data_IF_533378196486
#
_entry.id   IF_533378196486
#
_cell.length_a   1.000
_cell.length_b   1.000
_cell.length_c   1.000
_cell.angle_alpha   90.00
_cell.angle_beta   90.00
_cell.angle_gamma   90.00
#
_symmetry.space_group_name_H-M   'P 1'
#
loop_
_entity.id
_entity.type
_entity.pdbx_description
1 polymer ?
#
# COMPACT_ATOMS: atom_id res chain seq x y z
N UNK A 1 20.56 -10.39 -35.78
CA UNK A 1 20.19 -10.05 -34.56
C UNK A 1 20.40 -10.86 -33.30
N UNK A 2 21.16 -11.43 -32.39
CA UNK A 2 20.82 -12.15 -31.58
C UNK A 2 19.95 -12.26 -30.69
N UNK A 3 18.91 -13.16 -30.50
CA UNK A 3 18.24 -13.18 -29.37
C UNK A 3 18.19 -12.90 -27.76
N UNK A 4 17.34 -11.86 -27.83
CA UNK A 4 17.30 -11.59 -26.11
C UNK A 4 17.06 -12.75 -25.21
N UNK A 5 18.48 -12.97 -24.37
CA UNK A 5 17.83 -13.86 -23.39
C UNK A 5 17.41 -13.42 -22.49
N UNK A 6 16.21 -14.01 -22.35
CA UNK A 6 15.42 -14.11 -20.88
C UNK A 6 15.90 -14.55 -19.52
N UNK A 7 16.30 -13.60 -18.89
CA UNK A 7 16.66 -13.79 -17.60
C UNK A 7 15.58 -14.47 -15.83
N UNK A 8 15.72 -15.40 -15.73
CA UNK A 8 14.93 -15.86 -14.54
C UNK A 8 15.44 -16.59 -13.28
N UNK A 9 14.74 -17.15 -12.02
CA UNK A 9 15.22 -17.46 -11.14
C UNK A 9 15.94 -19.16 -11.33
N UNK A 10 16.87 -19.25 -10.68
CA UNK A 10 18.30 -19.93 -10.58
C UNK A 10 18.88 -19.99 -11.83
N UNK A 11 18.85 -19.07 -12.54
CA UNK A 11 20.22 -18.82 -13.66
C UNK A 11 21.56 -18.11 -12.58
N UNK A 12 22.10 -18.42 -13.56
CA UNK A 12 23.48 -18.46 -12.94
C UNK A 12 24.19 -18.73 -11.43
N UNK A 13 23.06 -20.03 -11.15
CA UNK A 13 23.10 -20.50 -9.42
C UNK A 13 24.64 -21.26 -9.07
N UNK A 14 25.69 -20.37 -9.35
CA UNK A 14 27.26 -20.67 -8.74
C UNK A 14 27.21 -21.51 -8.07
N UNK A 15 26.18 -21.42 -6.46
CA UNK A 15 26.80 -22.20 -5.24
C UNK A 15 25.48 -23.38 -5.65
N UNK A 16 24.63 -23.68 -6.39
CA UNK A 16 23.91 -24.70 -6.68
C UNK A 16 22.92 -24.34 -5.45
N UNK A 17 22.70 -23.67 -4.85
CA UNK A 17 21.00 -23.31 -4.00
C UNK A 17 19.90 -23.69 -4.12
N UNK A 18 19.52 -23.25 -5.54
CA UNK A 18 18.40 -23.84 -6.23
C UNK A 18 18.46 -24.94 -7.04
N UNK A 19 19.48 -25.62 -7.43
CA UNK A 19 19.90 -26.63 -8.38
C UNK A 19 20.08 -25.95 -9.88
N UNK A 20 20.27 -24.90 -9.75
CA UNK A 20 20.02 -24.00 -11.00
C UNK A 20 21.44 -24.62 -12.14
N UNK A 21 21.68 -23.89 -13.27
CA UNK A 21 22.73 -24.13 -13.87
C UNK A 21 23.45 -22.70 -14.20
N UNK A 22 24.80 -22.69 -14.38
CA UNK A 22 25.59 -20.97 -15.40
C UNK A 22 24.97 -21.01 -16.90
N UNK A 23 24.40 -19.89 -17.22
CA UNK A 23 24.40 -19.30 -18.41
C UNK A 23 25.30 -20.05 -19.43
N UNK A 24 24.91 -20.68 -20.01
CA UNK A 24 26.37 -21.40 -21.37
C UNK A 24 26.46 -20.01 -22.28
N UNK A 25 25.48 -18.78 -22.63
CA UNK A 25 25.86 -17.63 -23.36
C UNK A 25 25.84 -16.62 -22.49
N UNK A 26 26.47 -15.68 -22.78
CA UNK A 26 26.56 -13.86 -21.46
C UNK A 26 25.29 -13.16 -22.52
N UNK A 27 24.46 -12.99 -21.32
CA UNK A 27 23.04 -12.39 -22.05
C UNK A 27 23.76 -10.88 -21.99
N UNK A 28 23.19 -10.18 -22.92
CA UNK A 28 23.08 -8.55 -23.04
C UNK A 28 23.54 -7.73 -21.85
N UNK A 29 22.59 -8.50 -21.03
CA UNK A 29 22.34 -7.90 -19.56
C UNK A 29 22.73 -8.79 -18.39
N UNK A 30 23.80 -8.60 -18.30
CA UNK A 30 24.21 -9.27 -16.84
C UNK A 30 23.72 -9.04 -15.29
N UNK A 31 23.07 -10.34 -14.99
CA UNK A 31 22.68 -10.51 -13.21
C UNK A 31 23.53 -9.65 -12.63
N UNK A 32 24.47 -8.86 -12.28
CA UNK A 32 25.00 -8.29 -11.63
C UNK A 32 24.31 -6.79 -11.89
N UNK A 33 24.85 -6.26 -13.18
CA UNK A 33 24.08 -5.20 -13.94
C UNK A 33 22.60 -5.25 -13.43
N UNK A 34 21.70 -5.85 -13.86
CA UNK A 34 20.72 -6.22 -13.03
C UNK A 34 20.08 -5.62 -12.03
N UNK A 35 20.68 -6.42 -11.23
CA UNK A 35 20.55 -6.11 -9.77
C UNK A 35 21.22 -4.50 -9.01
N UNK A 36 22.01 -4.36 -9.55
CA UNK A 36 22.30 -3.10 -9.57
C UNK A 36 21.60 -1.68 -10.12
N UNK A 37 20.65 -1.94 -11.30
CA UNK A 37 19.78 -1.19 -12.07
C UNK A 37 18.87 -1.57 -10.81
N UNK A 38 17.99 -2.68 -10.65
CA UNK A 38 16.84 -2.98 -9.49
C UNK A 38 17.00 -2.33 -8.33
N UNK A 39 18.33 -1.70 -7.99
CA UNK A 39 18.15 -1.21 -7.02
C UNK A 39 18.27 -0.03 -7.06
N UNK A 40 19.09 0.71 -8.09
CA UNK A 40 19.10 1.99 -8.27
C UNK A 40 17.58 2.56 -8.60
N UNK A 41 16.39 1.63 -9.00
CA UNK A 41 14.95 2.54 -9.09
C UNK A 41 14.11 2.00 -7.80
N UNK A 42 14.82 1.27 -6.58
CA UNK A 42 14.60 0.80 -5.51
C UNK A 42 13.67 0.18 -5.13
N UNK A 43 13.67 -1.18 -5.81
CA UNK A 43 13.03 -2.43 -5.29
C UNK A 43 14.42 -3.46 -4.68
N UNK A 44 15.32 -3.31 -4.75
CA UNK A 44 16.31 -4.37 -4.23
C UNK A 44 17.06 -3.37 -3.34
N UNK A 45 17.35 -3.84 -1.97
CA UNK A 45 17.70 -3.43 -0.94
C UNK A 45 19.50 -3.92 -0.69
N UNK A 46 19.81 -5.70 -1.25
CA UNK A 46 20.85 -6.53 -0.86
C UNK A 46 22.18 -6.34 -2.09
N UNK A 47 22.71 -6.83 -1.53
CA UNK A 47 24.47 -6.91 -2.81
C UNK A 47 24.49 -7.48 -3.80
N UNK A 48 24.88 -7.21 -4.76
CA UNK A 48 24.67 -7.54 -6.44
C UNK A 48 25.99 -8.64 -6.48
N UNK A 49 25.46 -10.02 -5.88
CA UNK A 49 26.23 -11.02 -6.30
C UNK A 49 26.40 -12.43 -7.51
N UNK A 50 25.70 -10.96 -8.92
CA UNK A 50 25.26 -11.98 -10.23
C UNK A 50 24.76 -13.09 -9.82
N UNK A 51 23.97 -13.93 -8.86
CA UNK A 51 23.01 -14.83 -8.59
C UNK A 51 22.05 -14.49 -9.18
N UNK A 52 20.30 -15.28 -9.64
CA UNK A 52 19.35 -15.12 -9.68
C UNK A 52 18.33 -15.41 -9.32
N UNK A 53 18.45 -15.62 -7.31
CA UNK A 53 18.00 -15.86 -6.38
C UNK A 53 16.63 -15.47 -6.27
N UNK A 54 16.24 -15.95 -5.23
CA UNK A 54 14.52 -15.58 -4.76
C UNK A 54 14.64 -14.04 -4.52
N UNK A 55 15.29 -13.26 -3.90
CA UNK A 55 15.25 -11.86 -3.95
C UNK A 55 15.33 -10.95 -5.18
N UNK A 56 16.20 -11.68 -6.09
CA UNK A 56 15.91 -11.04 -7.58
C UNK A 56 15.29 -11.04 -8.18
N UNK A 57 14.46 -12.47 -8.31
CA UNK A 57 12.95 -12.26 -8.58
C UNK A 57 12.22 -11.75 -8.13
N UNK A 58 11.82 -11.82 -6.69
CA UNK A 58 10.69 -10.59 -6.07
C UNK A 58 11.32 -8.95 -6.37
N UNK A 59 12.54 -8.45 -6.19
CA UNK A 59 12.73 -7.14 -7.20
C UNK A 59 12.40 -7.14 -8.92
N UNK A 60 12.68 -8.15 -9.64
CA UNK A 60 12.17 -7.77 -10.54
C UNK A 60 10.40 -8.19 -11.03
N UNK A 61 9.88 -8.99 -9.98
CA UNK A 61 8.27 -9.10 -9.64
C UNK A 61 7.76 -7.46 -9.27
N UNK A 62 8.18 -6.75 -7.91
CA UNK A 62 8.40 -5.23 -7.35
C UNK A 62 8.41 -4.34 -8.98
N UNK A 63 9.40 -4.49 -9.23
CA UNK A 63 9.92 -3.58 -10.72
C UNK A 63 8.70 -3.39 -11.66
N UNK A 64 8.08 -4.78 -12.23
CA UNK A 64 7.11 -5.10 -13.36
C UNK A 64 5.68 -4.64 -12.41
N UNK A 65 5.22 -5.39 -11.25
CA UNK A 65 4.20 -4.62 -10.85
C UNK A 65 4.00 -2.70 -10.72
N UNK A 66 4.85 -2.48 -10.25
CA UNK A 66 5.11 -0.81 -11.00
C UNK A 66 4.98 -0.48 -11.86
N UNK A 67 5.64 -0.89 -13.17
CA UNK A 67 5.29 -0.78 -14.29
C UNK A 67 3.87 -0.93 -14.83
N UNK A 68 2.91 -2.05 -14.35
CA UNK A 68 2.05 -1.84 -14.58
C UNK A 68 0.84 -1.74 -13.57
N UNK A 69 1.25 -1.01 -12.53
CA UNK A 69 0.09 -0.71 -11.63
C UNK A 69 0.63 0.90 -11.29
N UNK A 70 1.30 1.43 -10.99
CA UNK A 70 1.62 2.42 -10.61
C UNK A 70 1.17 4.16 -11.18
N UNK A 71 1.34 4.72 -10.55
CA UNK A 71 0.19 6.27 -11.50
C UNK A 71 1.14 7.30 -11.18
N UNK A 72 2.61 6.57 -10.69
CA UNK A 72 3.27 7.69 -10.55
C UNK A 72 4.58 7.27 -9.86
N UNK A 73 6.10 8.12 -9.94
CA UNK A 73 7.44 7.67 -9.86
C UNK A 73 7.72 8.61 -9.02
N UNK A 74 8.97 8.32 -8.47
CA UNK A 74 10.00 9.57 -7.70
C UNK A 74 11.19 10.20 -8.90
N UNK A 75 11.59 11.10 -8.47
CA UNK A 75 12.54 11.81 -9.40
C UNK A 75 12.76 13.33 -8.48
N UNK A 76 13.96 13.68 -7.96
CA UNK A 76 14.49 14.60 -7.50
C UNK A 76 13.23 14.79 -6.20
N UNK A 77 13.46 13.65 -5.73
CA UNK A 77 12.20 13.92 -4.13
C UNK A 77 11.22 14.76 -4.45
N UNK A 78 10.70 14.81 -6.19
CA UNK A 78 8.83 14.68 -6.31
C UNK A 78 8.72 13.77 -6.69
N UNK A 79 7.38 13.64 -6.39
CA UNK A 79 6.45 12.86 -6.88
C UNK A 79 5.61 13.19 -8.45
N UNK A 80 6.01 12.33 -9.61
CA UNK A 80 5.23 12.68 -10.97
C UNK A 80 4.97 11.69 -11.18
N UNK A 81 3.49 12.32 -11.91
CA UNK A 81 2.62 11.33 -12.00
C UNK A 81 2.77 10.72 -13.56
N UNK A 82 2.38 9.48 -13.55
CA UNK A 82 2.57 8.66 -14.54
C UNK A 82 1.54 8.45 -15.68
N UNK A 83 1.80 9.08 -17.10
CA UNK A 83 0.54 9.19 -17.76
C UNK A 83 0.65 7.99 -18.71
N UNK A 84 1.57 6.88 -19.08
CA UNK A 84 1.86 5.68 -19.86
C UNK A 84 1.72 5.09 -18.73
N UNK A 85 0.91 3.63 -18.63
CA UNK A 85 1.49 2.31 -18.28
C UNK A 85 2.07 1.39 -19.30
N UNK A 86 2.76 0.71 -18.47
CA UNK A 86 3.44 -0.08 -19.62
C UNK A 86 2.68 -1.42 -19.42
N UNK A 87 2.52 -2.15 -20.92
CA UNK A 87 2.00 -3.40 -21.00
C UNK A 87 3.05 -4.78 -20.43
N UNK A 88 3.63 -4.57 -19.18
CA UNK A 88 4.33 -5.41 -18.84
C UNK A 88 3.36 -6.30 -17.75
N UNK A 89 3.67 -7.73 -18.34
CA UNK A 89 3.43 -8.85 -17.08
C UNK A 89 4.47 -9.17 -15.93
N UNK A 90 3.78 -9.64 -14.42
CA UNK A 90 3.97 -9.33 -13.41
C UNK A 90 4.72 -11.25 -13.37
N UNK A 91 6.03 -11.26 -13.94
CA UNK A 91 6.40 -12.86 -14.17
C UNK A 91 7.59 -13.27 -13.33
N UNK A 92 8.18 -12.31 -12.77
CA UNK A 92 9.58 -12.53 -12.28
C UNK A 92 10.84 -12.43 -12.56
N UNK A 93 10.80 -12.74 -14.31
CA UNK A 93 11.35 -13.07 -15.06
C UNK A 93 11.92 -11.94 -16.21
N UNK A 94 13.43 -11.68 -16.15
CA UNK A 94 13.76 -10.57 -17.20
C UNK A 94 13.50 -10.52 -18.62
N UNK A 95 12.09 -10.27 -19.13
CA UNK A 95 12.25 -10.46 -20.73
C UNK A 95 13.00 -8.95 -20.89
N UNK A 96 13.17 -8.89 -22.37
CA UNK A 96 13.10 -7.85 -23.06
C UNK A 96 12.54 -6.27 -22.94
N UNK A 97 10.59 -6.33 -22.70
CA UNK A 97 10.37 -5.53 -22.44
C UNK A 97 10.35 -4.95 -20.74
N UNK A 98 10.57 -5.88 -20.10
CA UNK A 98 10.89 -5.43 -18.71
C UNK A 98 12.44 -4.70 -18.70
N UNK A 99 13.25 -5.69 -19.51
CA UNK A 99 14.86 -4.74 -19.63
C UNK A 99 15.03 -3.54 -20.48
N UNK A 100 13.80 -3.51 -21.33
CA UNK A 100 14.22 -2.04 -22.06
C UNK A 100 12.78 -0.75 -21.23
N UNK A 101 12.19 -1.38 -20.30
CA UNK A 101 11.53 -0.26 -19.41
C UNK A 101 12.52 -0.11 -18.08
N UNK A 102 13.16 -0.99 -17.80
CA UNK A 102 14.27 -0.57 -16.56
C UNK A 102 15.22 0.18 -16.82
N UNK A 103 15.91 -0.48 -18.09
CA UNK A 103 17.11 0.71 -18.88
C UNK A 103 16.60 2.33 -18.97
N UNK A 104 15.50 2.31 -19.24
CA UNK A 104 14.66 3.65 -19.48
C UNK A 104 14.32 4.14 -18.24
N UNK A 105 13.93 4.06 -17.49
CA UNK A 105 14.47 4.28 -15.29
C UNK A 105 15.42 4.74 -15.14
N UNK A 106 16.42 3.89 -15.17
CA UNK A 106 17.90 4.22 -14.93
C UNK A 106 18.70 5.40 -15.80
N UNK A 107 18.21 5.46 -16.75
CA UNK A 107 18.48 6.70 -17.99
C UNK A 107 18.28 7.72 -17.04
N UNK A 108 16.80 7.91 -16.92
CA UNK A 108 15.87 9.14 -16.46
C UNK A 108 15.96 8.89 -14.83
N UNK A 109 16.60 8.22 -14.23
CA UNK A 109 16.71 8.71 -13.10
C UNK A 109 15.40 8.92 -12.01
N UNK A 110 14.54 7.38 -12.70
CA UNK A 110 13.77 7.46 -11.92
C UNK A 110 13.16 6.46 -11.02
N UNK A 111 12.45 6.37 -9.43
CA UNK A 111 12.62 5.97 -8.34
C UNK A 111 10.82 5.32 -8.58
N UNK A 112 10.96 3.99 -8.24
CA UNK A 112 9.76 3.27 -7.46
C UNK A 112 8.83 3.74 -6.62
N UNK A 113 7.96 4.57 -6.40
CA UNK A 113 6.66 5.08 -5.57
C UNK A 113 5.79 3.89 -4.78
N UNK A 114 5.19 4.20 -3.82
CA UNK A 114 4.07 3.80 -3.36
C UNK A 114 2.94 4.62 -4.09
N UNK A 115 1.62 4.54 -3.27
CA UNK A 115 0.43 4.56 -3.77
C UNK A 115 -0.47 5.73 -2.56
N UNK A 116 0.32 5.69 -1.53
CA UNK A 116 -0.18 6.71 -0.31
C UNK A 116 -0.53 8.19 -0.58
N UNK A 117 -1.44 8.69 0.06
CA UNK A 117 -1.84 10.11 0.22
C UNK A 117 -2.08 10.57 1.28
N UNK A 118 -2.39 11.87 0.83
CA UNK A 118 -2.31 12.78 2.22
C UNK A 118 -4.03 13.99 2.16
N UNK A 119 -4.72 13.31 3.31
CA UNK A 119 -6.08 14.56 3.06
C UNK A 119 -6.17 15.15 4.82
N UNK A 120 -6.62 16.11 4.55
CA UNK A 120 -6.96 16.50 5.70
C UNK A 120 -8.22 16.23 6.17
N UNK A 121 -8.60 16.22 7.50
CA UNK A 121 -9.80 16.18 8.45
C UNK A 121 -10.96 17.03 8.39
N UNK A 122 -10.30 18.18 7.82
CA UNK A 122 -11.01 19.99 7.31
C UNK A 122 -11.76 19.65 5.74
N UNK A 123 -11.76 18.34 4.90
CA UNK A 123 -12.32 17.98 3.64
C UNK A 123 -13.25 17.06 3.96
N UNK A 124 -13.66 17.12 5.00
CA UNK A 124 -14.70 16.16 5.75
C UNK A 124 -15.67 16.60 6.71
N UNK A 125 -17.07 16.40 6.29
CA UNK A 125 -17.75 17.20 6.65
C UNK A 125 -18.63 16.59 8.38
N UNK A 126 -18.12 15.10 8.53
CA UNK A 126 -18.61 13.99 9.00
C UNK A 126 -17.53 13.05 9.30
N UNK A 127 -16.51 13.17 9.05
CA UNK A 127 -14.94 12.41 9.56
C UNK A 127 -13.67 13.31 10.14
N UNK A 128 -13.81 12.84 11.43
CA UNK A 128 -13.08 14.07 12.83
C UNK A 128 -12.10 13.06 12.90
N UNK A 129 -11.27 13.89 13.88
CA UNK A 129 -10.14 13.27 14.60
C UNK A 129 -10.30 12.87 15.99
N UNK A 130 -9.90 11.56 16.20
CA UNK A 130 -10.71 11.28 17.80
C UNK A 130 -9.22 11.86 18.37
N UNK A 131 -9.53 11.90 19.54
CA UNK A 131 -7.94 12.43 20.77
C UNK A 131 -6.81 11.59 20.78
N UNK A 132 -7.62 10.00 20.68
CA UNK A 132 -6.13 9.33 20.56
C UNK A 132 -5.57 9.05 18.81
N UNK A 133 -5.96 9.94 18.36
CA UNK A 133 -5.21 9.60 16.64
C UNK A 133 -3.62 10.29 16.70
N UNK A 134 -2.95 9.19 16.58
CA UNK A 134 -1.50 9.66 16.09
C UNK A 134 -1.03 10.02 15.23
N UNK A 135 -0.61 11.10 14.99
CA UNK A 135 0.30 11.30 13.06
C UNK A 135 1.31 10.55 13.19
N UNK A 136 1.77 10.05 12.16
CA UNK A 136 2.84 9.04 11.69
C UNK A 136 4.04 10.14 11.82
N UNK A 137 5.27 9.50 12.45
CA UNK A 137 6.74 9.75 12.18
C UNK A 137 7.03 9.99 10.74
N UNK A 138 6.32 11.03 9.99
CA UNK A 138 6.76 11.71 8.46
C UNK A 138 6.91 13.57 8.71
N UNK A 139 8.00 13.81 8.48
CA UNK A 139 8.11 15.27 8.06
C UNK A 139 7.05 16.13 7.15
N UNK A 140 6.98 15.45 6.29
CA UNK A 140 5.59 15.75 5.06
C UNK A 140 4.17 15.78 5.93
N UNK A 141 3.82 15.07 7.25
CA UNK A 141 2.05 14.81 7.35
C UNK A 141 2.35 15.77 8.76
N UNK A 142 0.84 16.07 8.82
CA UNK A 142 0.52 17.15 9.85
C UNK A 142 -0.53 16.19 11.32
N UNK A 143 -0.65 17.34 11.82
CA UNK A 143 -1.68 16.13 13.06
C UNK A 143 -2.98 16.36 12.72
N UNK A 144 -3.67 17.06 11.74
CA UNK A 144 -4.99 16.73 11.28
C UNK A 144 -4.87 16.59 10.12
N UNK A 145 -4.13 15.90 9.71
CA UNK A 145 -3.78 14.48 7.93
C UNK A 145 -4.11 13.50 8.29
N UNK A 146 -4.84 12.36 7.59
CA UNK A 146 -5.02 11.39 7.34
C UNK A 146 -4.10 10.31 6.58
N UNK A 147 -2.94 9.54 6.51
CA UNK A 147 -2.21 9.10 5.40
C UNK A 147 -3.17 7.67 4.83
N UNK A 148 -3.40 7.79 3.44
CA UNK A 148 -4.20 6.53 2.85
C UNK A 148 -3.85 6.34 2.01
N UNK A 149 -3.64 4.77 1.41
CA UNK A 149 -3.75 4.43 0.03
C UNK A 149 -4.57 5.30 -0.92
N UNK A 150 -4.52 5.82 -2.23
CA UNK A 150 -5.08 6.34 -3.16
C UNK A 150 -6.28 5.41 -3.82
N UNK A 151 -5.58 4.00 -3.59
CA UNK A 151 -6.50 2.83 -3.96
C UNK A 151 -7.90 2.78 -2.80
N UNK A 152 -7.64 2.91 -1.73
CA UNK A 152 -8.68 3.11 -0.17
C UNK A 152 -9.16 4.14 0.04
N UNK A 153 -8.87 5.44 -1.29
CA UNK A 153 -9.91 6.81 -1.07
C UNK A 153 -10.77 6.78 -1.13
N UNK A 154 -11.52 6.21 -1.67
CA UNK A 154 -12.98 5.83 -1.75
C UNK A 154 -13.94 5.35 -0.54
N UNK A 155 -12.94 4.85 0.54
CA UNK A 155 -13.79 4.33 1.61
C UNK A 155 -13.94 5.81 2.90
N UNK A 156 -13.13 6.65 2.52
CA UNK A 156 -13.38 7.73 3.25
C UNK A 156 -14.25 8.85 3.07
N UNK A 157 -14.46 9.09 1.38
CA UNK A 157 -15.43 9.28 0.40
C UNK A 157 -16.51 9.02 1.21
N UNK A 158 -16.87 7.98 1.07
CA UNK A 158 -18.38 7.01 0.75
C UNK A 158 -19.01 6.61 2.56
N UNK A 159 -18.01 6.49 3.37
CA UNK A 159 -17.69 6.97 4.66
C UNK A 159 -18.31 7.65 5.33
N UNK A 160 -17.71 9.33 4.62
CA UNK A 160 -18.39 10.50 5.16
C UNK A 160 -19.79 10.94 4.77
N UNK A 161 -19.99 10.00 3.42
CA UNK A 161 -21.47 10.54 2.43
C UNK A 161 -22.46 9.67 3.48
N UNK A 162 -21.81 8.39 4.12
CA UNK A 162 -23.37 7.52 4.71
C UNK A 162 -23.50 8.34 5.79
N UNK A 163 -22.36 8.57 6.40
CA UNK A 163 -22.25 9.29 8.00
C UNK A 163 -23.21 10.47 8.03
N UNK A 164 -23.21 11.62 6.88
CA UNK A 164 -23.80 12.46 6.57
C UNK A 164 -25.46 11.92 6.64
N UNK A 165 -25.78 11.09 5.25
CA UNK A 165 -27.16 10.87 5.32
C UNK A 165 -27.89 10.00 6.67
N UNK A 166 -27.01 9.16 7.16
CA UNK A 166 -27.62 8.44 8.82
C UNK A 166 -27.09 9.66 10.45
N UNK A 167 -26.75 10.83 10.06
CA UNK A 167 -27.10 12.19 10.62
C UNK A 167 -25.65 11.82 11.90
N UNK A 168 -24.85 10.57 11.91
CA UNK A 168 -23.64 10.32 12.43
C UNK A 168 -22.43 11.07 12.50
N UNK A 169 -21.24 11.28 13.23
CA UNK A 169 -20.18 11.37 13.18
C UNK A 169 -19.24 10.08 13.44
N UNK A 170 -17.85 9.99 12.20
CA UNK A 170 -16.89 9.52 12.20
C UNK A 170 -16.12 9.54 12.83
N UNK A 171 -15.39 9.03 14.20
CA UNK A 171 -13.71 9.70 15.00
C UNK A 171 -12.80 8.57 14.63
N UNK A 172 -11.83 8.62 13.70
CA UNK A 172 -10.80 8.03 13.13
C UNK A 172 -9.76 8.29 14.28
N UNK A 173 -9.60 6.60 14.42
CA UNK A 173 -8.51 6.74 15.74
C UNK A 173 -7.14 5.98 14.76
N UNK A 174 -6.86 5.40 14.03
CA UNK A 174 -6.01 5.18 13.09
C UNK A 174 -6.30 4.91 11.55
N UNK A 175 -5.45 5.52 10.82
CA UNK A 175 -5.51 4.50 9.09
C UNK A 175 -3.60 3.92 8.95
N UNK A 176 -3.24 4.28 8.03
CA UNK A 176 -2.00 3.81 7.73
C UNK A 176 -1.27 3.48 8.97
N UNK A 177 -0.33 2.48 9.03
CA UNK A 177 0.55 2.23 10.00
C UNK A 177 1.95 1.79 9.53
N UNK A 178 2.76 2.63 10.35
CA UNK A 178 4.21 2.06 10.16
C UNK A 178 4.78 0.80 10.25
N UNK A 179 5.08 0.11 9.60
CA UNK A 179 5.29 -1.49 9.95
C UNK A 179 6.82 -1.29 11.18
N UNK A 180 7.20 -2.20 12.48
CA UNK A 180 7.72 -2.00 13.11
C UNK A 180 7.60 -0.69 14.54
N UNK A 181 6.79 -0.33 14.26
CA UNK A 181 5.89 0.53 15.03
C UNK A 181 4.94 0.13 16.56
N UNK A 182 5.32 0.33 17.51
CA UNK A 182 4.34 -0.52 18.69
C UNK A 182 3.07 0.62 18.50
N UNK A 183 2.31 -0.25 18.18
CA UNK A 183 1.24 0.28 18.90
C UNK A 183 0.63 0.48 19.85
N UNK A 184 0.04 1.85 20.34
CA UNK A 184 -0.14 1.79 21.49
C UNK A 184 -1.99 1.92 21.76
N UNK A 185 -2.53 1.14 22.80
CA UNK A 185 -4.29 1.02 22.86
C UNK A 185 -4.69 -0.26 22.07
N UNK A 186 -3.91 -1.23 21.39
CA UNK A 186 -4.60 -2.28 20.79
C UNK A 186 -5.15 -3.17 21.21
N UNK A 187 -6.56 -3.42 21.46
CA UNK A 187 -7.10 -4.13 22.52
C UNK A 187 -7.01 -5.72 21.60
N UNK A 188 -6.72 -5.74 20.67
CA UNK A 188 -5.90 -6.74 19.77
C UNK A 188 -4.85 -7.26 18.95
N UNK A 189 -4.31 -8.18 19.23
CA UNK A 189 -2.77 -8.25 18.82
C UNK A 189 -2.51 -7.92 16.77
N UNK A 190 -1.79 -7.21 16.31
CA UNK A 190 -1.85 -6.94 15.49
C UNK A 190 -1.40 -7.89 13.91
N UNK A 191 -2.39 -8.13 13.12
CA UNK A 191 -1.70 -9.29 11.93
C UNK A 191 -0.55 -9.41 11.44
N UNK A 192 0.53 -9.86 11.21
CA UNK A 192 1.67 -9.47 10.29
C UNK A 192 1.04 -9.17 8.49
N UNK A 193 0.32 -9.57 8.38
CA UNK A 193 -0.52 -9.09 7.11
C UNK A 193 -1.59 -7.97 7.03
N UNK A 194 -1.40 -7.03 7.82
CA UNK A 194 -2.80 -5.90 8.38
C UNK A 194 -3.10 -5.28 7.25
N UNK A 195 -4.12 -4.41 6.54
CA UNK A 195 -4.28 -3.66 5.77
C UNK A 195 -4.41 -2.65 5.97
N UNK A 196 -4.15 -1.90 7.08
CA UNK A 196 -3.40 -0.81 7.71
C UNK A 196 -1.82 -1.14 7.23
N UNK A 197 -1.38 -1.61 7.18
CA UNK A 197 0.00 -1.61 6.73
C UNK A 197 0.54 -1.53 4.90
N UNK A 198 -0.72 -1.25 4.13
CA UNK A 198 -0.46 -1.11 3.00
C UNK A 198 -1.37 0.25 2.90
N UNK A 199 -2.31 0.75 4.09
CA UNK A 199 -3.11 1.91 3.43
C UNK A 199 -4.43 1.51 3.53
N UNK A 200 -4.80 0.43 3.38
CA UNK A 200 -6.56 -0.08 2.94
C UNK A 200 -7.42 0.11 4.24
N UNK A 201 -6.75 0.62 5.40
CA UNK A 201 -7.71 0.59 6.31
C UNK A 201 -7.87 1.47 7.14
N UNK A 202 -9.03 2.00 8.10
CA UNK A 202 -9.39 2.63 9.02
C UNK A 202 -9.52 2.50 10.54
N UNK A 203 -9.35 2.78 11.67
CA UNK A 203 -10.14 1.97 12.66
C UNK A 203 -10.88 3.47 13.04
N UNK A 204 -12.11 3.65 13.38
CA UNK A 204 -12.96 4.82 13.73
C UNK A 204 -14.08 4.19 14.87
N UNK A 205 -14.38 5.11 15.48
CA UNK A 205 -15.93 4.55 16.30
C UNK A 205 -17.15 5.66 15.46
N UNK A 206 -18.39 5.18 15.32
CA UNK A 206 -19.51 6.05 14.64
C UNK A 206 -19.98 6.33 16.40
N UNK A 207 -20.40 7.70 16.34
CA UNK A 207 -20.86 8.01 17.22
C UNK A 207 -21.80 9.11 16.70
N UNK A 208 -23.27 8.60 17.45
CA UNK A 208 -24.75 8.80 17.18
C UNK A 208 -25.03 9.69 18.26
N UNK A 209 -25.64 10.94 18.21
CA UNK A 209 -25.58 11.86 19.94
C UNK A 209 -24.85 11.32 20.79
N UNK A 210 -24.70 11.02 21.89
CA UNK A 210 -24.27 10.52 23.03
C UNK A 210 -23.95 9.01 22.79
N UNK A 211 -24.15 8.22 21.91
CA UNK A 211 -23.79 6.75 21.63
C UNK A 211 -22.66 6.74 20.96
N UNK A 212 -21.29 6.87 21.88
CA UNK A 212 -20.41 5.80 20.69
C UNK A 212 -20.44 4.59 20.59
N UNK A 213 -20.87 4.14 19.54
CA UNK A 213 -20.77 2.64 19.01
C UNK A 213 -19.02 2.05 19.09
N UNK A 214 -18.66 2.19 20.17
CA UNK A 214 -17.61 1.40 20.34
C UNK A 214 -17.71 -0.79 20.64
N UNK A 215 -16.57 -1.32 20.60
CA UNK A 215 -16.35 -2.38 21.29
C UNK A 215 -17.92 -2.59 21.98
N UNK A 216 -17.85 -2.67 23.14
CA UNK A 216 -18.67 -2.69 24.10
C UNK A 216 -19.57 -2.35 24.16
N UNK A 217 -20.66 -1.36 23.13
CA UNK A 217 -21.43 -1.34 22.89
C UNK A 217 -22.03 -2.09 21.89
N UNK A 218 -21.23 -2.59 20.78
CA UNK A 218 -21.51 -3.74 19.88
C UNK A 218 -21.53 -4.87 20.88
N UNK A 219 -20.88 -5.61 21.46
CA UNK A 219 -21.07 -6.45 22.27
C UNK A 219 -22.06 -6.69 23.19
N UNK A 220 -22.46 -5.79 23.72
CA UNK A 220 -23.61 -5.59 24.73
C UNK A 220 -25.38 -5.18 24.10
N UNK A 221 -25.36 -5.73 22.80
CA UNK A 221 -26.22 -5.27 21.54
C UNK A 221 -26.84 -3.47 21.74
N UNK A 222 -25.78 -2.85 22.20
CA UNK A 222 -26.72 -1.36 22.40
C UNK A 222 -26.22 -0.30 21.36
N UNK A 223 -25.89 -0.63 20.28
CA UNK A 223 -25.20 0.29 18.73
C UNK A 223 -27.02 0.18 18.57
N UNK A 224 -26.33 1.83 18.00
CA UNK A 224 -27.78 2.39 17.61
C UNK A 224 -27.96 1.96 15.75
N UNK A 225 -29.35 2.29 15.48
CA UNK A 225 -29.47 2.01 14.65
C UNK A 225 -29.21 2.75 13.52
N UNK A 226 -28.94 3.62 13.69
CA UNK A 226 -27.68 4.87 12.16
C UNK A 226 -26.67 4.12 11.83
N UNK A 227 -25.95 3.52 13.36
CA UNK A 227 -24.45 2.73 13.05
C UNK A 227 -24.53 1.54 12.63
N UNK A 228 -25.65 0.51 12.71
CA UNK A 228 -26.24 -0.37 12.05
C UNK A 228 -26.34 -0.05 10.57
N UNK A 229 -27.46 0.76 9.89
CA UNK A 229 -27.83 1.29 8.63
C UNK A 229 -26.18 1.71 8.40
N UNK A 230 -25.37 2.32 8.80
CA UNK A 230 -23.95 2.64 8.21
C UNK A 230 -23.46 1.37 7.50
N UNK A 231 -23.14 0.80 8.77
CA UNK A 231 -22.34 -0.60 8.40
C UNK A 231 -23.05 -1.19 7.60
N UNK A 232 -24.02 -1.80 7.24
CA UNK A 232 -25.09 -2.19 6.31
C UNK A 232 -25.07 -1.44 4.95
N UNK A 233 -24.53 -0.51 4.92
CA UNK A 233 -24.16 0.28 3.71
C UNK A 233 -22.75 0.30 3.19
N UNK A 234 -21.66 0.31 3.92
CA UNK A 234 -20.44 0.04 3.47
C UNK A 234 -20.42 -1.25 3.01
N UNK A 235 -20.95 -2.11 3.68
CA UNK A 235 -20.90 -3.63 3.30
C UNK A 235 -21.68 -3.87 1.82
N UNK A 236 -22.50 -2.97 1.64
CA UNK A 236 -23.37 -3.11 0.43
C UNK A 236 -22.18 -2.84 -0.57
N UNK A 237 -21.16 -1.85 -0.46
CA UNK A 237 -20.20 -1.11 -1.05
C UNK A 237 -18.82 -1.74 -1.18
N UNK A 238 -18.83 -2.94 -0.87
CA UNK A 238 -18.12 -3.98 -1.03
C UNK A 238 -16.80 -3.99 0.06
N UNK A 239 -16.87 -3.01 1.30
CA UNK A 239 -15.86 -2.73 2.56
C UNK A 239 -16.60 -3.98 3.39
N UNK A 240 -15.09 -4.29 4.00
CA UNK A 240 -15.42 -5.32 5.33
C UNK A 240 -15.26 -4.52 6.60
N UNK A 241 -16.10 -4.76 7.44
CA UNK A 241 -16.13 -4.15 8.39
C UNK A 241 -15.71 -5.40 9.66
N UNK A 242 -14.76 -5.07 10.99
CA UNK A 242 -13.93 -5.77 11.43
C UNK A 242 -15.13 -6.83 12.89
N UNK A 243 -16.02 -6.08 12.65
CA UNK A 243 -17.12 -6.63 13.56
C UNK A 243 -17.66 -7.91 12.68
N UNK A 244 -17.19 -8.02 11.58
CA UNK A 244 -17.53 -9.66 10.91
C UNK A 244 -16.58 -10.35 10.85
N UNK A 245 -15.49 -10.15 11.39
CA UNK A 245 -14.37 -11.16 11.29
C UNK A 245 -14.32 -12.34 12.73
N UNK A 246 -13.53 -13.13 12.43
CA UNK A 246 -13.95 -14.41 13.50
C UNK A 246 -13.02 -13.59 14.35
N UNK A 247 -11.98 -13.08 14.40
CA UNK A 247 -11.31 -12.10 15.12
C UNK A 247 -12.07 -11.16 15.28
N UNK A 248 -13.42 -10.34 16.11
CA UNK A 248 -14.04 -9.30 16.00
C UNK A 248 -13.38 -8.25 16.22
N UNK A 249 -13.03 -6.88 15.51
CA UNK A 249 -12.88 -5.81 16.01
C UNK A 249 -13.92 -4.75 15.36
N UNK A 250 -14.69 -4.12 16.34
CA UNK A 250 -15.74 -3.57 15.44
C UNK A 250 -15.32 -1.75 15.16
N UNK A 251 -14.07 -1.40 15.46
CA UNK A 251 -13.86 0.00 15.35
C UNK A 251 -13.21 -0.31 13.57
N UNK A 252 -12.72 -1.14 13.25
CA UNK A 252 -12.26 -1.74 12.23
C UNK A 252 -13.28 -1.47 10.49
N UNK A 253 -12.76 -0.93 9.66
CA UNK A 253 -13.44 -1.07 8.05
C UNK A 253 -11.94 -0.94 7.02
N UNK A 254 -12.19 -1.92 5.99
CA UNK A 254 -11.44 -1.32 4.62
C UNK A 254 -11.76 -1.85 3.79
N UNK A 255 -10.46 -1.60 2.99
CA UNK A 255 -10.99 -2.04 1.51
C UNK A 255 -9.77 -3.20 0.97
N UNK A 256 -10.91 -4.23 1.06
CA UNK A 256 -9.68 -5.68 1.43
C UNK A 256 -9.03 -5.89 -0.25
N UNK A 257 -7.84 -5.87 0.19
CA UNK A 257 -6.54 -6.21 -0.90
C UNK A 257 -6.05 -8.27 -0.28
N UNK A 258 -5.92 -8.98 -1.53
CA UNK A 258 -5.58 -10.17 -0.68
C UNK A 258 -4.22 -10.24 -0.61
N UNK A 259 -4.13 -10.88 0.91
CA UNK A 259 -2.75 -11.18 1.84
C UNK A 259 -2.32 -11.86 0.86
N UNK A 260 -2.52 -12.88 0.32
CA UNK A 260 -1.61 -13.72 -0.25
C UNK A 260 -1.49 -13.62 -1.76
N UNK A 261 -1.77 -12.39 -2.32
CA UNK A 261 -1.43 -12.02 -3.42
C UNK A 261 -0.13 -11.18 -3.41
N UNK A 262 0.62 -11.38 -4.56
CA UNK A 262 1.60 -10.60 -4.97
C UNK A 262 1.20 -9.10 -4.86
N UNK A 263 0.45 -8.23 -4.93
CA UNK A 263 -0.29 -7.01 -5.14
C UNK A 263 -0.21 -6.62 -3.27
N UNK A 264 -0.38 -7.64 -3.04
CA UNK A 264 -0.37 -6.93 -1.53
C UNK A 264 0.86 -6.91 -0.89
N UNK A 265 2.03 -7.73 -0.70
CA UNK A 265 3.14 -7.30 -0.97
C UNK A 265 4.05 -6.75 -1.20
N UNK A 266 3.63 -6.02 -3.00
CA UNK A 266 4.06 -5.10 -3.51
C UNK A 266 3.40 -3.74 -3.37
N UNK A 267 1.75 -3.46 -2.50
CA UNK A 267 1.92 -2.53 -1.95
C UNK A 267 2.50 -2.11 -0.69
N UNK A 268 2.35 -3.18 0.11
CA UNK A 268 3.35 -3.05 1.70
C UNK A 268 4.53 -2.42 1.32
N UNK A 269 5.23 -3.51 0.27
CA UNK A 269 6.70 -2.75 0.12
C UNK A 269 6.92 -0.90 -0.02
N UNK A 270 6.22 -0.49 -1.24
CA UNK A 270 6.15 0.46 -1.54
C UNK A 270 5.59 1.47 -0.45
N UNK A 271 4.37 1.47 0.20
CA UNK A 271 3.71 2.49 0.65
C UNK A 271 4.89 2.29 1.67
N UNK A 272 5.28 1.41 2.79
CA UNK A 272 6.14 1.33 4.04
C UNK A 272 7.32 2.15 3.27
N UNK A 273 8.04 2.42 2.38
CA UNK A 273 9.27 2.70 1.43
C UNK A 273 9.30 4.30 1.73
N UNK A 274 7.65 4.51 0.99
CA UNK A 274 7.54 6.02 0.94
C UNK A 274 7.89 6.47 1.90
N UNK A 275 7.99 5.78 3.56
CA UNK A 275 7.66 6.33 4.83
C UNK A 275 9.26 6.05 5.14
N UNK A 276 9.71 5.03 5.12
CA UNK A 276 11.19 4.70 5.62
C UNK A 276 12.16 5.49 4.49
N UNK A 277 11.78 5.90 3.34
CA UNK A 277 12.85 7.16 2.76
C UNK A 277 12.63 8.73 2.92
N UNK A 278 11.51 8.81 2.94
CA UNK A 278 11.19 9.95 3.30
C UNK A 278 10.60 10.99 1.48
N UNK A 279 9.68 9.87 0.77
CA UNK A 279 9.73 10.12 -0.07
C UNK A 279 8.13 10.95 0.08
N UNK A 280 8.43 12.02 -1.08
CA UNK A 280 6.97 12.93 -1.09
C UNK A 280 5.59 11.76 -1.34
N UNK A 281 4.99 12.63 -0.42
CA UNK A 281 3.59 11.78 -0.19
C UNK A 281 2.71 13.00 -0.75
N UNK A 282 1.51 13.07 -1.79
CA UNK A 282 0.95 13.72 -2.70
C UNK A 282 -0.31 14.13 -1.85
N UNK A 283 -0.46 15.52 -1.77
CA UNK A 283 -1.64 15.63 -0.41
C UNK A 283 -2.80 15.73 -1.80
N UNK A 284 -4.11 15.65 -1.66
CA UNK A 284 -5.41 15.39 -2.28
C UNK A 284 -6.25 15.96 -1.48
N UNK A 285 -7.14 17.37 -2.35
CA UNK A 285 -7.83 17.52 -1.87
C UNK A 285 -9.29 17.05 -1.99
N UNK A 286 -10.33 17.00 -1.33
CA UNK A 286 -11.67 16.03 -1.60
C UNK A 286 -12.73 17.26 -1.84
N UNK A 287 -12.95 17.44 -3.28
CA UNK A 287 -14.01 18.69 -3.84
C UNK A 287 -15.57 18.43 -2.50
N UNK A 288 -15.03 19.67 -1.80
CA UNK A 288 -16.44 20.06 -1.21
C UNK A 288 -17.62 19.36 -1.91
N UNK A 289 -18.46 18.46 -1.34
CA UNK A 289 -19.90 18.14 -2.37
C UNK A 289 -21.27 19.74 -2.15
N UNK A 290 -21.07 19.78 -3.47
CA UNK A 290 -22.08 21.01 -3.25
C UNK A 290 -23.35 20.49 -2.66
#
# INVERSE_FOLDING_TARGET
MADFIVLQHKDNDKKMVWGGKTLKAAPEYTIKSLQNDLKSVGVATGTADGDFGGKTRKAVKLFQWACANATAYAKNNSNITRTVKSAISVTGKLDKATSDELKTWVSNKQITTGDLVIVAFSEFGKIEKSSGFKKIASTSVLENEIIISSGALQLLKDLNSQAKAKKVTIKINQAFRVHGVKVTGAVVPPASKSQHLIGHAIDCNIVDGDNWNNIKTFKNNKASDNAKKLIKKLKELSYRWGGDFTKVDTPHFDKKLSSTEFSYDAKFFFNQRMVSESQAIPKKTIPKEA
#
